data_IF_348867184009
#
_entry.id   IF_348867184009
#
_cell.length_a   1.000
_cell.length_b   1.000
_cell.length_c   1.000
_cell.angle_alpha   90.00
_cell.angle_beta   90.00
_cell.angle_gamma   90.00
#
_symmetry.space_group_name_H-M   'P 1'
#
loop_
_entity.id
_entity.type
_entity.pdbx_description
1 polymer ?
#
# COMPACT_ATOMS: atom_id res chain seq x y z
N UNK A 1 -19.98 18.21 7.39
CA UNK A 1 -19.06 16.94 7.90
C UNK A 1 -18.45 16.43 6.93
N UNK A 2 -17.50 16.93 6.85
CA UNK A 2 -16.08 16.22 6.19
C UNK A 2 -15.05 15.84 7.47
N UNK A 3 -14.72 14.67 7.00
CA UNK A 3 -13.77 14.34 8.20
C UNK A 3 -12.65 15.18 9.34
N UNK A 4 -12.60 14.91 10.40
CA UNK A 4 -11.52 15.60 11.25
C UNK A 4 -10.58 15.78 10.30
N UNK A 5 -9.38 17.11 10.87
CA UNK A 5 -8.03 16.96 10.04
C UNK A 5 -7.31 15.74 9.93
N UNK A 6 -7.15 14.66 10.96
CA UNK A 6 -6.80 13.61 11.35
C UNK A 6 -7.26 12.58 9.99
N UNK A 7 -8.29 12.61 9.82
CA UNK A 7 -9.42 11.42 8.63
C UNK A 7 -8.65 12.00 7.44
N UNK A 8 -8.62 13.04 7.60
CA UNK A 8 -8.30 13.46 5.75
C UNK A 8 -6.62 12.84 5.73
N UNK A 9 -5.63 13.20 6.74
CA UNK A 9 -4.29 12.87 6.61
C UNK A 9 -4.34 11.19 6.68
N UNK A 10 -4.95 10.49 7.36
CA UNK A 10 -4.86 8.96 7.06
C UNK A 10 -5.40 8.50 5.86
N UNK A 11 -6.12 8.89 5.21
CA UNK A 11 -6.91 9.13 4.10
C UNK A 11 -5.52 9.26 2.72
N UNK A 12 -5.39 10.20 3.19
CA UNK A 12 -3.85 10.29 1.88
C UNK A 12 -2.79 9.88 2.55
N UNK A 13 -2.35 9.53 3.70
CA UNK A 13 -1.70 8.63 3.47
C UNK A 13 -1.37 6.64 3.66
N UNK A 14 -2.60 6.76 3.07
CA UNK A 14 -3.10 5.25 2.83
C UNK A 14 -2.95 5.20 1.72
N UNK A 15 -3.59 6.44 0.47
CA UNK A 15 -3.52 6.46 -0.63
C UNK A 15 -1.75 5.96 -1.18
N UNK A 16 -0.84 7.24 -0.13
CA UNK A 16 0.55 6.93 -0.87
C UNK A 16 1.01 5.93 -0.77
N UNK A 17 0.47 4.95 0.40
CA UNK A 17 1.34 3.98 0.69
C UNK A 17 0.70 2.96 -0.71
N UNK A 18 -0.74 2.76 -0.78
CA UNK A 18 -0.77 2.40 -2.14
C UNK A 18 0.22 2.59 -3.41
N UNK A 19 -0.24 3.87 -3.61
CA UNK A 19 0.68 4.82 -4.84
C UNK A 19 2.17 3.46 -4.68
N UNK A 20 3.21 3.79 -3.60
CA UNK A 20 4.09 3.61 -3.48
C UNK A 20 4.28 1.88 -3.51
N UNK A 21 3.16 1.02 -3.18
CA UNK A 21 3.36 -0.52 -3.47
C UNK A 21 3.30 -0.97 -5.27
N UNK A 22 2.13 -0.20 -5.23
CA UNK A 22 2.01 -0.58 -7.04
C UNK A 22 3.08 0.08 -8.13
N UNK A 23 3.45 1.37 -7.50
CA UNK A 23 4.76 1.55 -8.49
C UNK A 23 5.81 0.45 -8.24
N UNK A 24 6.22 -0.23 -7.56
CA UNK A 24 7.39 -1.17 -7.17
C UNK A 24 7.50 -2.04 -8.04
N UNK A 25 9.14 -2.46 -9.14
CA UNK A 25 9.19 -2.65 -9.96
C UNK A 25 8.33 -4.41 -10.45
N UNK A 26 8.05 -4.85 -11.19
CA UNK A 26 7.47 -6.20 -11.13
C UNK A 26 6.05 -6.07 -10.35
N UNK A 27 5.68 -5.33 -9.68
CA UNK A 27 4.12 -5.53 -8.76
C UNK A 27 3.56 -6.21 -9.36
N UNK A 28 2.45 -5.60 -10.79
CA UNK A 28 2.07 -6.49 -11.32
C UNK A 28 2.39 -7.45 -11.92
N UNK A 29 3.44 -7.77 -12.49
CA UNK A 29 3.60 -9.13 -12.65
C UNK A 29 3.54 -10.59 -11.59
N UNK A 30 4.17 -10.17 -10.53
CA UNK A 30 3.98 -10.83 -9.11
C UNK A 30 2.03 -11.12 -8.82
N UNK A 31 1.60 -9.62 -9.15
CA UNK A 31 0.34 -9.26 -9.13
C UNK A 31 -0.59 -10.76 -9.49
N UNK A 32 -0.33 -10.29 -10.49
CA UNK A 32 -1.28 -11.22 -11.77
C UNK A 32 -0.89 -13.21 -11.29
N UNK A 33 0.41 -12.95 -11.08
CA UNK A 33 1.24 -14.54 -10.82
C UNK A 33 0.19 -15.15 -9.54
N UNK A 34 0.18 -14.54 -8.65
CA UNK A 34 -0.68 -14.56 -7.73
C UNK A 34 -1.48 -16.26 -7.68
N UNK A 35 -1.64 -17.00 -7.60
CA UNK A 35 -2.40 -18.38 -7.04
C UNK A 35 -3.58 -18.09 -6.27
N UNK A 36 -3.67 -17.18 -5.33
CA UNK A 36 -4.26 -17.32 -4.20
C UNK A 36 -4.17 -15.94 -3.60
N UNK A 37 -5.57 -16.03 -2.15
CA UNK A 37 -5.74 -14.78 -1.27
C UNK A 37 -4.36 -14.94 -0.64
N UNK A 38 -3.59 -15.82 -0.25
CA UNK A 38 -2.37 -15.87 0.64
C UNK A 38 -0.97 -15.46 0.25
N UNK A 39 -1.25 -15.66 -1.18
CA UNK A 39 -0.17 -14.89 -2.43
C UNK A 39 -0.63 -14.02 -2.49
N UNK A 40 -1.52 -13.52 -2.21
CA UNK A 40 -2.07 -11.41 -2.54
C UNK A 40 -1.31 -10.83 -1.17
N UNK A 41 -2.23 -11.40 -0.59
CA UNK A 41 -1.37 -10.68 1.07
C UNK A 41 0.03 -10.99 1.73
N UNK A 42 0.74 -12.03 0.97
CA UNK A 42 2.19 -12.26 0.77
C UNK A 42 3.04 -11.04 0.28
N UNK A 43 2.20 -11.28 -1.05
CA UNK A 43 2.71 -9.71 -1.62
C UNK A 43 2.57 -8.53 -1.24
N UNK A 44 1.37 -7.89 -0.47
CA UNK A 44 1.11 -6.46 -0.01
C UNK A 44 2.23 -6.74 1.64
N UNK A 45 2.66 -7.93 2.55
CA UNK A 45 3.01 -7.90 3.37
C UNK A 45 4.74 -7.48 2.88
N UNK A 46 5.44 -8.40 2.01
CA UNK A 46 6.43 -7.98 1.62
C UNK A 46 6.83 -6.65 0.59
N UNK A 47 5.93 -6.12 0.09
CA UNK A 47 6.14 -4.69 -0.89
C UNK A 47 6.58 -3.82 0.26
N UNK A 48 7.83 -3.26 -0.69
CA UNK A 48 8.45 -2.08 0.28
C UNK A 48 7.62 -0.56 -0.23
N UNK A 49 7.54 0.11 1.13
CA UNK A 49 7.08 1.33 1.02
C UNK A 49 7.73 2.30 1.98
N UNK A 50 8.19 3.72 1.53
CA UNK A 50 8.66 4.65 2.76
C UNK A 50 7.41 4.52 3.56
N UNK A 51 7.68 4.78 5.12
CA UNK A 51 7.13 4.67 6.15
C UNK A 51 7.57 6.12 6.51
N UNK A 52 6.47 7.01 6.58
CA UNK A 52 6.51 8.06 7.58
C UNK A 52 7.19 7.41 8.78
N UNK A 53 8.61 7.47 9.55
CA UNK A 53 8.97 7.23 10.83
C UNK A 53 9.13 8.49 11.05
N UNK A 54 7.52 9.07 11.73
CA UNK A 54 7.41 10.12 13.14
C UNK A 54 8.50 9.33 14.23
N UNK A 55 9.34 9.94 14.29
CA UNK A 55 10.04 10.55 15.67
C UNK A 55 9.12 10.98 16.53
#
# INVERSE_FOLDING_TARGET
MAGTKDERNYHLRALMAIAQIVQEKDFYTRWFAARDTDALRNLLLLSKRKRDTQQ
#
